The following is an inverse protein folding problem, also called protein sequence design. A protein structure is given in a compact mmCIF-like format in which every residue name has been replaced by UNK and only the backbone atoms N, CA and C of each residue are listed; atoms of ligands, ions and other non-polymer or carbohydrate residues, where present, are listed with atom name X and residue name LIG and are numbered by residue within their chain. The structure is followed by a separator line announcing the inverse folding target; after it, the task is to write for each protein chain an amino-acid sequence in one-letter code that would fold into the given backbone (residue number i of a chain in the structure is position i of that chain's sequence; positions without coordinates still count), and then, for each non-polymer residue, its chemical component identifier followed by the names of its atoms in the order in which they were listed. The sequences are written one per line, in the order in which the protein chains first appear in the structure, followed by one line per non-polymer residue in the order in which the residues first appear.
data_IF_003773986654
#
_entry.id   IF_003773986654
#
_cell.length_a   1.000
_cell.length_b   1.000
_cell.length_c   1.000
_cell.angle_alpha   90.00
_cell.angle_beta   90.00
_cell.angle_gamma   90.00
#
_symmetry.space_group_name_H-M   'P 1'
#
loop_
_entity.id
_entity.type
_entity.pdbx_description
1 polymer ?
#
# COMPACT_ATOMS: atom_id res chain seq x y z
N UNK A 1 14.55 -3.68 19.02
CA UNK A 1 13.33 -4.18 18.26
C UNK A 1 12.26 -4.40 19.22
N UNK A 2 12.41 -5.33 20.04
CA UNK A 2 11.86 -5.95 21.27
C UNK A 2 11.31 -5.05 22.13
N UNK A 3 12.24 -4.25 23.00
CA UNK A 3 12.89 -3.04 23.55
C UNK A 3 11.61 -1.83 23.18
N UNK A 4 11.85 -1.32 21.71
CA UNK A 4 10.83 0.07 21.15
C UNK A 4 9.21 -0.59 21.19
N UNK A 5 8.93 -1.62 20.73
CA UNK A 5 7.40 -2.24 20.76
C UNK A 5 7.37 -2.42 22.28
N UNK A 6 7.83 -2.52 23.46
CA UNK A 6 7.15 -2.61 24.93
C UNK A 6 7.06 -1.16 24.97
N UNK A 7 8.15 -0.08 25.04
CA UNK A 7 7.89 1.56 25.18
C UNK A 7 6.77 1.80 24.11
N UNK A 8 6.23 1.40 23.37
CA UNK A 8 5.05 1.96 22.09
C UNK A 8 4.12 1.35 22.62
N UNK A 9 4.26 0.16 22.81
CA UNK A 9 2.74 -0.12 23.05
C UNK A 9 2.13 -0.08 25.07
N UNK A 10 3.16 0.52 25.54
CA UNK A 10 2.99 1.15 26.97
C UNK A 10 2.41 2.34 26.83
N UNK A 11 2.81 3.44 26.05
CA UNK A 11 2.71 4.84 25.18
C UNK A 11 1.20 4.40 24.91
N UNK A 12 0.78 3.98 23.81
CA UNK A 12 -0.01 3.64 23.13
C UNK A 12 -1.23 3.54 24.07
N UNK A 13 -0.88 2.34 25.34
CA UNK A 13 -2.41 2.56 26.39
C UNK A 13 -2.38 4.09 26.90
N UNK A 14 -1.69 4.79 27.10
CA UNK A 14 -1.79 6.08 27.93
C UNK A 14 -1.96 6.84 26.51
N UNK A 15 -2.20 7.14 25.02
CA UNK A 15 -1.90 7.52 23.96
C UNK A 15 -2.85 9.42 24.11
N UNK A 16 -3.72 9.43 24.84
CA UNK A 16 -4.38 10.51 25.11
C UNK A 16 -3.40 11.31 25.80
N UNK A 17 -2.27 11.19 26.62
CA UNK A 17 -1.53 11.88 27.25
C UNK A 17 -0.37 11.98 26.66
N UNK A 18 -0.01 11.75 25.50
CA UNK A 18 1.08 11.29 24.32
C UNK A 18 1.22 12.82 23.72
N UNK A 19 2.08 13.67 23.60
CA UNK A 19 2.23 14.75 23.38
C UNK A 19 3.89 15.23 22.55
N UNK A 20 4.10 16.23 22.22
CA UNK A 20 5.48 16.70 22.25
C UNK A 20 6.37 16.94 23.02
N UNK A 21 5.70 16.84 24.41
CA UNK A 21 6.67 17.00 25.30
C UNK A 21 6.34 15.53 26.56
N UNK A 22 6.09 14.30 26.07
CA UNK A 22 6.06 13.20 26.22
C UNK A 22 7.83 13.00 26.76
N UNK A 23 8.24 12.21 27.45
CA UNK A 23 9.26 11.30 28.04
C UNK A 23 10.11 11.10 26.63
N UNK A 24 11.46 11.59 26.76
CA UNK A 24 12.39 11.09 25.42
C UNK A 24 12.71 9.75 25.57
N UNK A 25 12.40 9.11 26.24
CA UNK A 25 12.51 7.89 25.87
C UNK A 25 10.97 7.41 24.84
N UNK A 26 10.01 6.89 24.95
CA UNK A 26 8.72 7.45 24.31
C UNK A 26 8.74 8.16 22.62
N UNK A 27 9.76 9.28 22.71
CA UNK A 27 10.06 10.55 21.89
C UNK A 27 11.20 9.83 20.70
N UNK A 28 12.06 8.94 21.34
CA UNK A 28 13.36 8.10 20.90
C UNK A 28 12.90 7.09 20.47
N UNK A 29 11.70 6.24 21.24
CA UNK A 29 11.36 4.60 20.65
C UNK A 29 10.07 5.27 19.24
N UNK A 30 9.52 6.31 18.98
CA UNK A 30 8.61 6.67 18.06
C UNK A 30 9.77 6.82 16.47
N UNK A 31 10.91 8.10 16.89
CA UNK A 31 11.73 8.16 16.19
C UNK A 31 12.11 6.53 15.18
N UNK A 32 13.16 6.46 16.50
CA UNK A 32 13.81 5.54 15.70
C UNK A 32 12.97 4.53 15.04
N UNK A 33 11.52 4.10 15.56
CA UNK A 33 10.83 3.25 14.67
C UNK A 33 10.46 3.87 13.06
N UNK A 34 10.33 4.96 13.10
CA UNK A 34 9.81 5.47 11.74
C UNK A 34 10.86 5.58 11.15
N UNK A 35 12.00 6.00 11.26
CA UNK A 35 13.38 6.15 10.62
C UNK A 35 13.69 4.55 9.94
N UNK A 36 13.56 3.88 10.76
CA UNK A 36 13.44 2.38 10.34
C UNK A 36 12.54 1.92 9.36
N UNK A 37 11.30 2.46 9.49
CA UNK A 37 9.98 2.00 8.24
C UNK A 37 10.75 2.60 7.10
N UNK A 38 11.55 4.12 6.98
CA UNK A 38 11.43 4.84 6.61
C UNK A 38 12.79 4.41 5.47
N UNK A 39 13.12 3.50 6.46
CA UNK A 39 15.05 2.73 5.73
C UNK A 39 14.47 1.27 5.22
N UNK A 40 13.62 0.83 5.03
CA UNK A 40 12.56 -0.36 4.87
C UNK A 40 13.28 -1.67 5.90
N UNK A 41 13.75 -1.47 6.88
CA UNK A 41 14.56 -2.49 8.27
C UNK A 41 13.32 -3.13 8.89
N UNK A 42 12.20 -2.62 8.98
CA UNK A 42 11.16 -2.70 9.47
C UNK A 42 9.94 -2.39 8.30
N UNK A 43 8.99 -3.20 8.48
CA UNK A 43 7.71 -3.14 7.93
C UNK A 43 6.85 -3.04 8.51
N UNK A 44 5.08 -2.81 8.08
CA UNK A 44 3.82 -2.73 8.75
C UNK A 44 4.10 -4.49 8.87
N UNK A 45 3.60 -5.03 7.71
CA UNK A 45 3.62 -6.12 7.08
C UNK A 45 4.66 -7.00 6.00
N UNK A 46 4.97 -8.06 7.01
CA UNK A 46 5.90 -8.92 6.01
C UNK A 46 5.48 -10.46 5.98
N UNK A 47 5.87 -11.28 5.04
CA UNK A 47 5.39 -12.42 5.05
C UNK A 47 6.14 -13.64 5.11
N UNK A 48 5.27 -14.53 5.91
CA UNK A 48 5.76 -15.90 6.92
C UNK A 48 5.23 -16.90 6.71
N UNK A 49 6.31 -17.86 5.11
CA UNK A 49 5.84 -18.69 4.61
C UNK A 49 4.81 -18.32 3.48
N UNK A 50 3.55 -18.85 4.12
CA UNK A 50 2.07 -18.41 2.93
C UNK A 50 1.18 -17.43 3.58
N UNK A 51 1.60 -17.01 4.91
CA UNK A 51 0.73 -16.18 5.69
C UNK A 51 1.68 -14.75 5.92
N UNK A 52 0.81 -13.46 5.68
CA UNK A 52 1.32 -12.27 6.01
C UNK A 52 0.79 -12.03 7.70
N UNK A 53 2.28 -11.62 8.47
CA UNK A 53 2.13 -10.91 9.81
C UNK A 53 2.39 -9.58 9.87
N UNK A 54 1.32 -8.89 10.05
CA UNK A 54 1.25 -7.38 11.01
C UNK A 54 1.46 -7.29 11.84
N UNK A 55 2.51 -6.02 12.05
CA UNK A 55 3.01 -5.58 13.38
C UNK A 55 2.43 -4.84 13.63
N UNK A 56 1.54 -4.67 14.56
CA UNK A 56 0.47 -3.72 14.68
C UNK A 56 1.18 -2.20 15.17
N UNK A 57 1.94 -2.64 16.53
CA UNK A 57 3.03 -1.68 17.05
C UNK A 57 3.50 -0.87 15.72
N UNK A 58 3.85 -1.05 14.74
CA UNK A 58 4.44 -0.06 14.37
C UNK A 58 3.28 1.10 13.51
N UNK A 59 2.06 0.72 13.08
CA UNK A 59 1.03 1.34 12.89
C UNK A 59 0.48 2.48 14.25
N UNK A 60 0.69 1.53 15.58
CA UNK A 60 0.14 2.01 16.89
C UNK A 60 1.45 3.41 17.00
N UNK A 61 2.71 3.10 16.09
CA UNK A 61 3.92 4.63 16.15
C UNK A 61 3.41 4.87 15.06
N UNK A 62 3.30 4.98 14.16
CA UNK A 62 2.70 6.28 13.16
C UNK A 62 1.90 6.56 13.85
N UNK A 63 1.13 6.73 14.36
CA UNK A 63 -0.39 7.14 15.18
C UNK A 63 0.21 8.43 15.95
N UNK A 64 0.83 7.70 16.81
CA UNK A 64 1.77 7.93 18.06
C UNK A 64 2.74 9.59 17.45
N UNK A 65 3.12 8.69 16.47
CA UNK A 65 4.00 9.90 15.46
C UNK A 65 3.33 11.58 15.39
N UNK A 66 1.85 11.52 15.13
CA UNK A 66 1.39 12.51 14.56
C UNK A 66 0.41 13.11 15.38
N UNK A 67 1.03 12.49 17.18
CA UNK A 67 0.87 13.39 18.80
C UNK A 67 1.96 13.97 18.79
N UNK A 68 3.16 13.67 18.41
CA UNK A 68 4.25 13.99 18.78
C UNK A 68 5.07 14.77 18.18
N UNK A 69 4.66 14.54 16.86
CA UNK A 69 4.86 16.03 15.74
C UNK A 69 4.97 17.32 15.95
N UNK A 70 4.75 18.34 15.91
CA UNK A 70 4.38 19.17 15.64
C UNK A 70 4.14 19.94 14.03
N UNK A 71 3.18 20.55 14.11
CA UNK A 71 3.42 21.47 12.59
C UNK A 71 3.83 22.08 12.37
N UNK A 72 4.69 22.09 11.06
CA UNK A 72 5.95 22.67 10.47
C UNK A 72 5.68 23.50 9.10
N UNK A 73 5.83 24.50 8.54
CA UNK A 73 6.07 24.96 7.25
C UNK A 73 7.08 23.90 6.34
N UNK A 74 6.26 23.93 5.08
CA UNK A 74 7.15 22.54 4.68
C UNK A 74 7.54 23.49 3.37
N UNK A 75 8.52 24.37 2.89
CA UNK A 75 8.86 24.79 1.76
C UNK A 75 9.12 23.57 0.26
N UNK A 76 8.23 24.56 -0.60
CA UNK A 76 8.32 23.94 -1.55
C UNK A 76 8.44 24.58 -2.88
N UNK A 77 8.79 24.49 -4.59
CA UNK A 77 9.02 25.14 -5.51
C UNK A 77 8.12 26.37 -5.89
N UNK A 78 6.50 26.24 -5.62
CA UNK A 78 6.18 27.03 -5.90
C UNK A 78 4.39 27.31 -5.11
N UNK A 79 4.94 26.32 -3.60
CA UNK A 79 4.03 26.58 -2.98
C UNK A 79 4.62 26.08 -0.92
N UNK A 80 4.12 26.83 -0.20
CA UNK A 80 4.56 26.00 1.46
C UNK A 80 3.24 25.36 1.65
N UNK A 81 3.98 24.19 2.29
CA UNK A 81 2.62 23.47 3.47
C UNK A 81 2.72 23.58 4.39
N UNK A 82 1.72 23.45 4.98
CA UNK A 82 1.57 22.78 6.87
C UNK A 82 1.62 21.72 7.40
N UNK A 83 1.97 20.86 7.45
CA UNK A 83 1.50 19.56 7.55
C UNK A 83 2.78 19.02 8.88
N UNK A 84 2.89 17.91 9.44
CA UNK A 84 3.54 16.99 10.52
C UNK A 84 4.87 16.41 10.48
N UNK A 85 4.30 15.85 9.04
CA UNK A 85 5.39 14.78 8.49
C UNK A 85 6.23 15.36 7.18
N UNK A 86 7.18 15.81 6.83
CA UNK A 86 8.48 15.82 6.06
C UNK A 86 7.61 14.77 4.82
N UNK A 87 8.47 15.43 3.45
CA UNK A 87 8.84 14.64 2.38
C UNK A 87 9.66 13.85 2.41
N UNK A 88 10.02 12.82 2.24
CA UNK A 88 11.11 11.85 2.42
C UNK A 88 12.40 12.13 1.62
N UNK A 89 12.09 12.66 0.73
CA UNK A 89 12.90 13.55 -0.39
C UNK A 89 13.56 15.20 0.07
N UNK A 90 12.69 15.37 1.10
CA UNK A 90 13.10 16.54 1.64
C UNK A 90 14.49 17.11 2.15
N UNK A 91 15.76 18.21 1.21
CA UNK A 91 16.79 18.24 1.58
C UNK A 91 18.06 17.15 0.93
N UNK A 92 17.28 16.44 0.13
CA UNK A 92 18.10 15.74 -0.79
C UNK A 92 18.79 16.45 -2.07
N UNK A 93 20.04 15.66 -1.97
CA UNK A 93 21.16 15.96 -2.78
C UNK A 93 20.94 15.12 -3.78
N UNK A 94 22.18 15.28 -5.01
CA UNK A 94 22.19 13.98 -5.92
C UNK A 94 23.18 12.62 -5.32
N UNK A 95 23.94 12.73 -4.78
CA UNK A 95 24.07 11.65 -3.97
C UNK A 95 23.34 11.25 -3.24
N UNK A 96 22.21 11.36 -2.58
CA UNK A 96 21.20 10.80 -1.75
C UNK A 96 20.12 10.03 -2.94
N UNK A 97 20.06 10.59 -4.00
CA UNK A 97 19.32 10.10 -5.12
C UNK A 97 19.75 8.70 -5.47
N UNK A 98 21.14 9.12 -5.61
CA UNK A 98 21.96 7.46 -6.53
C UNK A 98 21.95 6.65 -5.65
N UNK A 99 22.29 7.22 -4.01
CA UNK A 99 21.99 6.37 -3.14
C UNK A 99 20.89 5.12 -3.00
N UNK A 100 19.87 5.91 -2.92
CA UNK A 100 18.36 5.71 -2.84
C UNK A 100 17.99 4.67 -3.88
N UNK A 101 18.39 4.78 -5.38
CA UNK A 101 18.40 4.35 -6.53
C UNK A 101 17.34 3.73 -7.33
N UNK A 102 16.24 4.67 -6.99
CA UNK A 102 14.62 5.08 -7.39
C UNK A 102 14.93 6.22 -8.23
N UNK A 103 13.82 6.56 -8.74
CA UNK A 103 13.29 7.31 -9.93
C UNK A 103 12.14 8.32 -9.12
N UNK A 104 12.09 9.47 -9.48
CA UNK A 104 10.82 10.12 -8.72
C UNK A 104 10.74 11.29 -9.69
N UNK A 105 9.34 11.61 -10.65
CA UNK A 105 8.83 12.35 -11.20
C UNK A 105 8.67 13.50 -10.63
N UNK A 106 9.04 14.66 -11.11
CA UNK A 106 8.53 16.29 -10.81
C UNK A 106 6.73 16.04 -9.93
N UNK A 107 6.05 16.25 -9.24
CA UNK A 107 5.07 16.25 -8.38
C UNK A 107 4.83 14.97 -7.80
N UNK A 108 5.89 13.76 -8.01
CA UNK A 108 5.65 13.15 -6.71
C UNK A 108 6.07 13.09 -5.41
N UNK A 109 5.06 12.64 -4.40
CA UNK A 109 4.90 13.11 -3.39
C UNK A 109 5.04 11.55 -2.50
N UNK A 110 6.20 11.62 -1.54
CA UNK A 110 6.28 10.58 -0.79
C UNK A 110 6.39 11.11 0.23
N UNK A 111 6.11 10.94 1.61
CA UNK A 111 5.90 10.85 3.29
C UNK A 111 6.93 10.57 4.06
N UNK A 112 7.93 11.04 4.74
CA UNK A 112 8.48 10.75 5.09
C UNK A 112 8.08 9.26 6.11
N UNK A 113 8.82 8.21 6.49
CA UNK A 113 8.41 7.32 7.09
C UNK A 113 7.74 5.62 6.39
N UNK A 114 8.14 6.12 4.91
CA UNK A 114 7.49 5.32 4.11
C UNK A 114 9.01 4.41 3.11
N UNK A 115 9.13 3.57 2.92
CA UNK A 115 10.12 2.53 2.13
C UNK A 115 9.85 2.77 0.43
N UNK A 116 11.11 3.23 -0.29
CA UNK A 116 10.89 2.83 -1.58
C UNK A 116 12.06 2.01 -2.22
N UNK A 117 11.84 1.21 -2.54
CA UNK A 117 13.57 0.38 -3.03
C UNK A 117 13.90 0.78 -4.11
N UNK A 118 14.93 0.06 -4.36
CA UNK A 118 15.74 0.16 -5.76
C UNK A 118 15.07 0.33 -7.14
N UNK A 119 15.50 0.93 -8.24
CA UNK A 119 14.74 0.48 -9.64
C UNK A 119 13.13 0.95 -9.49
N UNK A 120 12.70 1.42 -8.43
CA UNK A 120 11.17 1.57 -8.02
C UNK A 120 11.19 3.03 -9.00
N UNK A 121 10.16 3.34 -10.20
CA UNK A 121 9.51 4.36 -10.66
C UNK A 121 8.28 4.60 -10.01
N UNK A 122 8.24 6.31 -9.52
CA UNK A 122 7.41 6.97 -9.31
C UNK A 122 7.13 8.25 -10.53
N UNK A 123 5.80 8.18 -11.32
CA UNK A 123 5.09 9.14 -11.55
C UNK A 123 4.66 10.32 -10.53
N UNK A 124 4.72 11.44 -11.18
CA UNK A 124 3.45 12.44 -10.24
C UNK A 124 2.38 11.23 -9.64
N UNK A 125 2.69 10.66 -8.36
CA UNK A 125 2.06 10.29 -7.74
C UNK A 125 2.07 10.15 -6.06
N UNK A 126 1.40 9.65 -5.15
CA UNK A 126 1.42 9.95 -3.52
C UNK A 126 1.81 8.72 -3.15
N UNK A 127 2.37 8.53 -1.79
CA UNK A 127 3.01 7.67 -0.76
C UNK A 127 3.05 7.90 0.19
N UNK A 128 1.84 6.87 0.80
CA UNK A 128 2.15 7.55 2.28
C UNK A 128 2.67 7.59 3.57
N UNK A 129 2.67 7.53 4.92
CA UNK A 129 3.35 6.77 5.51
C UNK A 129 3.67 5.53 6.21
N UNK A 130 4.23 5.21 6.37
CA UNK A 130 4.01 3.45 6.19
C UNK A 130 3.99 2.55 5.20
N UNK A 131 3.71 2.87 4.04
CA UNK A 131 3.88 2.46 2.80
C UNK A 131 5.48 1.67 2.48
N UNK A 132 5.21 0.30 2.03
CA UNK A 132 6.75 -0.09 1.21
C UNK A 132 5.99 -0.64 -0.24
N UNK A 133 7.29 -0.34 -0.90
CA UNK A 133 7.15 -0.17 -2.05
C UNK A 133 8.32 -1.25 -2.28
N UNK A 134 8.34 -2.10 -2.97
CA UNK A 134 9.58 -3.19 -3.65
C UNK A 134 10.15 -2.90 -4.61
N UNK A 135 11.39 -3.45 -5.02
CA UNK A 135 12.16 -3.30 -6.08
C UNK A 135 11.96 -3.62 -7.82
N UNK A 136 11.87 -2.98 -8.41
CA UNK A 136 11.34 -2.98 -9.85
C UNK A 136 9.99 -2.29 -9.93
N UNK A 137 9.34 -1.78 -9.05
CA UNK A 137 7.74 -1.46 -9.37
C UNK A 137 7.74 -0.12 -9.66
N UNK A 138 7.03 -0.01 -10.84
CA UNK A 138 6.32 1.23 -11.03
C UNK A 138 4.93 1.51 -10.42
N UNK A 139 5.17 3.12 -9.66
CA UNK A 139 3.71 3.69 -9.50
C UNK A 139 3.44 5.22 -10.49
N UNK A 140 2.27 4.72 -11.16
CA UNK A 140 1.91 5.67 -12.37
C UNK A 140 1.22 6.77 -12.23
N UNK A 141 0.48 7.66 -12.89
CA UNK A 141 -0.10 9.08 -12.94
C UNK A 141 -0.75 9.08 -12.03
N UNK A 142 -1.05 10.04 -11.02
CA UNK A 142 -2.38 10.35 -10.21
C UNK A 142 -2.69 8.91 -9.56
N UNK A 143 -1.70 7.91 -9.32
CA UNK A 143 -1.94 6.72 -8.33
C UNK A 143 -1.78 6.84 -6.94
N UNK A 144 -2.27 6.43 -6.08
CA UNK A 144 -1.96 6.56 -4.55
C UNK A 144 -1.91 4.74 -3.84
N UNK A 145 -0.90 5.59 -3.05
CA UNK A 145 -0.57 3.60 -2.16
C UNK A 145 -0.68 4.51 -0.82
N UNK A 146 -1.61 3.90 -0.16
CA UNK A 146 -2.38 4.41 1.41
C UNK A 146 -1.22 3.84 2.22
N UNK A 147 -1.77 4.75 3.40
CA UNK A 147 -0.47 4.52 4.56
C UNK A 147 -0.41 3.01 4.99
N UNK A 148 0.61 2.52 5.62
CA UNK A 148 0.84 1.34 5.36
C UNK A 148 0.69 -0.01 4.48
N UNK A 149 0.35 0.42 3.43
CA UNK A 149 0.01 -0.57 1.56
C UNK A 149 1.53 -1.32 1.72
N UNK A 150 1.37 -2.44 1.38
CA UNK A 150 2.02 -3.38 1.21
C UNK A 150 2.46 -3.84 -0.47
N UNK A 151 3.68 -3.03 -1.16
CA UNK A 151 3.76 -3.17 -2.52
C UNK A 151 4.79 -4.39 -2.80
N UNK A 152 4.72 -5.38 -3.70
CA UNK A 152 5.48 -6.37 -3.59
C UNK A 152 6.79 -5.78 -4.90
N UNK A 153 7.60 -6.69 -5.42
CA UNK A 153 8.40 -6.73 -6.41
C UNK A 153 7.38 -6.83 -7.82
N UNK A 154 8.46 -5.84 -8.54
CA UNK A 154 8.13 -5.23 -10.53
C UNK A 154 6.32 -5.43 -10.52
N UNK A 155 5.63 -4.56 -9.63
CA UNK A 155 4.30 -4.62 -9.62
C UNK A 155 4.20 -3.55 -10.63
N UNK A 156 3.16 -3.42 -11.21
CA UNK A 156 2.98 -2.21 -12.02
C UNK A 156 1.16 -1.19 -11.17
N UNK A 157 0.91 -0.21 -11.08
CA UNK A 157 0.23 0.40 -9.69
C UNK A 157 -0.64 1.62 -11.31
N UNK A 158 -1.39 1.52 -12.12
CA UNK A 158 -1.46 1.64 -13.27
C UNK A 158 -1.97 3.30 -13.14
N UNK A 159 -2.29 4.38 -14.02
CA UNK A 159 -2.65 5.34 -13.59
C UNK A 159 -3.71 5.81 -13.24
N UNK A 160 -3.84 6.76 -11.87
CA UNK A 160 -4.91 6.87 -11.14
C UNK A 160 -5.53 5.63 -10.41
N UNK A 161 -5.13 4.46 -9.90
CA UNK A 161 -5.32 3.25 -9.42
C UNK A 161 -4.76 3.96 -7.78
N UNK A 162 -5.84 3.05 -6.85
CA UNK A 162 -6.12 3.42 -5.54
C UNK A 162 -5.54 2.17 -4.62
N UNK A 163 -4.16 2.42 -3.64
CA UNK A 163 -4.59 1.12 -2.92
C UNK A 163 -4.20 2.04 -1.60
N UNK A 164 -5.68 1.47 -1.37
CA UNK A 164 -6.13 2.08 0.17
C UNK A 164 -5.01 2.08 1.34
N UNK A 165 -5.16 2.74 2.38
CA UNK A 165 -4.18 2.69 3.38
C UNK A 165 -5.08 2.20 4.56
N UNK A 166 -4.91 1.61 5.73
CA UNK A 166 -5.17 1.25 6.48
C UNK A 166 -3.78 1.48 7.61
N UNK A 167 -4.43 2.43 8.72
CA UNK A 167 -4.10 3.27 9.27
C UNK A 167 -5.07 2.54 10.65
N UNK A 168 -6.41 3.46 10.48
CA UNK A 168 -7.13 3.25 11.34
C UNK A 168 -8.76 3.00 10.66
N UNK A 169 -9.47 1.53 11.43
CA UNK A 169 -9.22 1.45 12.42
C UNK A 169 -7.68 0.68 12.94
N UNK A 170 -7.15 0.34 14.10
CA UNK A 170 -6.06 -0.36 14.47
C UNK A 170 -6.22 -1.64 14.06
N UNK A 171 -6.89 -2.54 14.27
CA UNK A 171 -7.65 -3.88 13.94
C UNK A 171 -7.16 -4.50 12.24
N UNK A 172 -7.29 -3.04 11.86
CA UNK A 172 -7.52 -3.65 10.38
C UNK A 172 -6.18 -3.96 9.51
N UNK A 173 -5.87 -4.95 8.67
CA UNK A 173 -5.37 -4.97 8.49
C UNK A 173 -4.54 -3.97 6.76
N UNK A 174 -3.33 -3.71 6.40
CA UNK A 174 -2.72 -3.19 5.26
C UNK A 174 -2.93 -4.04 4.42
N UNK A 175 -3.54 -3.03 3.17
CA UNK A 175 -3.87 -3.44 1.77
C UNK A 175 -2.54 -4.30 1.24
N UNK A 176 -2.19 -5.28 1.18
CA UNK A 176 -1.14 -6.12 -0.18
C UNK A 176 -1.22 -6.43 -1.35
N UNK A 177 -0.38 -5.92 -2.37
CA UNK A 177 -0.21 -6.77 -3.88
C UNK A 177 1.04 -7.73 -3.99
N UNK A 178 1.29 -8.39 -3.67
CA UNK A 178 2.18 -9.42 -3.70
C UNK A 178 3.13 -9.12 -5.07
N UNK A 179 4.15 -10.00 -5.52
CA UNK A 179 4.83 -9.76 -6.36
C UNK A 179 4.34 -10.04 -7.41
N UNK A 180 4.64 -9.52 -8.64
CA UNK A 180 4.34 -9.31 -10.42
C UNK A 180 3.11 -8.80 -10.41
N UNK A 181 2.04 -8.05 -9.32
CA UNK A 181 1.36 -7.61 -10.29
C UNK A 181 0.80 -6.83 -10.80
N UNK A 182 -0.17 -6.44 -11.96
CA UNK A 182 -0.80 -5.46 -13.03
C UNK A 182 -2.01 -4.90 -11.67
N UNK A 183 -2.66 -3.87 -11.49
CA UNK A 183 -3.20 -3.15 -11.20
C UNK A 183 -3.94 -2.24 -12.39
N UNK A 184 -4.75 -2.33 -13.13
CA UNK A 184 -5.37 -1.97 -13.94
C UNK A 184 -5.59 -0.39 -13.66
N UNK A 185 -5.67 1.15 -14.49
CA UNK A 185 -6.00 1.96 -14.52
C UNK A 185 -7.06 2.05 -13.40
N UNK A 186 -7.33 3.61 -12.77
CA UNK A 186 -8.77 3.74 -11.75
C UNK A 186 -9.21 2.74 -11.20
N UNK A 187 -8.54 1.72 -10.96
CA UNK A 187 -8.76 0.52 -9.74
C UNK A 187 -8.95 0.73 -8.63
N UNK A 188 -9.68 0.00 -7.67
CA UNK A 188 -9.21 0.74 -6.26
C UNK A 188 -9.37 -0.56 -5.46
N UNK A 189 -8.17 -0.62 -4.92
CA UNK A 189 -7.84 -2.27 -3.91
C UNK A 189 -7.82 -1.67 -1.97
N UNK A 190 -8.93 -1.71 -1.72
CA UNK A 190 -8.77 -1.11 -0.47
C UNK A 190 -8.97 -1.90 0.85
N UNK A 191 -9.12 -2.01 2.15
CA UNK A 191 -9.45 -2.52 3.13
C UNK A 191 -9.00 -3.55 3.79
N UNK A 192 -7.29 -3.65 3.73
CA UNK A 192 -6.53 -4.98 3.79
C UNK A 192 -6.88 -5.98 2.91
N UNK A 193 -7.41 -5.83 1.54
CA UNK A 193 -7.66 -7.03 0.71
C UNK A 193 -5.87 -7.13 0.05
N UNK A 194 -5.91 -8.74 -0.16
CA UNK A 194 -4.51 -9.12 -0.57
C UNK A 194 -4.50 -9.64 -2.09
N UNK A 195 -3.76 -8.97 -2.51
CA UNK A 195 -3.57 -8.80 -4.04
C UNK A 195 -3.00 -9.96 -4.31
N UNK A 196 -2.67 -11.27 -4.88
CA UNK A 196 -1.56 -12.95 -4.95
C UNK A 196 -1.02 -12.45 -5.84
N UNK A 197 0.16 -12.93 -5.62
CA UNK A 197 1.41 -12.90 -6.82
C UNK A 197 0.78 -13.04 -8.47
N UNK A 198 1.94 -12.27 -9.25
CA UNK A 198 1.29 -12.64 -10.76
C UNK A 198 0.26 -12.06 -11.28
N UNK A 199 -0.99 -11.61 -10.04
CA UNK A 199 -2.29 -11.63 -10.73
C UNK A 199 -2.68 -10.02 -11.56
N UNK A 200 -3.34 -10.21 -12.23
CA UNK A 200 -3.92 -8.99 -13.65
C UNK A 200 -5.70 -8.49 -13.13
N UNK A 201 -5.47 -7.39 -12.67
CA UNK A 201 -6.92 -6.37 -12.68
C UNK A 201 -6.62 -5.61 -13.88
N UNK A 202 -7.78 -5.90 -14.44
CA UNK A 202 -8.17 -4.70 -15.59
C UNK A 202 -8.37 -3.94 -15.43
N UNK A 203 -8.52 -2.32 -15.89
CA UNK A 203 -9.19 -1.10 -15.27
C UNK A 203 -10.27 -0.98 -14.56
N UNK A 204 -10.55 -0.01 -13.83
CA UNK A 204 -11.92 -0.41 -13.27
C UNK A 204 -12.22 -1.26 -12.25
N UNK A 205 -11.72 -1.90 -11.96
CA UNK A 205 -11.92 -3.04 -10.67
C UNK A 205 -11.69 -2.52 -9.35
N UNK A 206 -12.63 -3.13 -8.70
CA UNK A 206 -13.32 -2.22 -6.79
C UNK A 206 -13.50 -3.74 -6.42
N UNK A 207 -12.03 -3.50 -5.02
CA UNK A 207 -12.21 -4.93 -4.47
C UNK A 207 -11.85 -4.14 -2.72
N UNK A 208 -13.25 -4.17 -1.89
CA UNK A 208 -12.95 -3.96 -0.85
C UNK A 208 -13.17 -5.36 -0.11
N UNK A 209 -13.17 -5.51 1.44
CA UNK A 209 -13.63 -6.95 2.07
C UNK A 209 -14.70 -7.29 1.77
N UNK A 210 -15.57 -6.45 1.59
CA UNK A 210 -17.11 -6.73 1.28
C UNK A 210 -17.36 -7.08 -0.13
N UNK A 211 -16.57 -6.99 -0.77
CA UNK A 211 -16.77 -7.36 -2.37
C UNK A 211 -16.74 -8.76 -2.76
N UNK A 212 -17.70 -9.05 -3.23
CA UNK A 212 -17.44 -10.50 -3.73
C UNK A 212 -16.92 -10.64 -5.20
N UNK A 213 -15.62 -11.45 -4.91
CA UNK A 213 -14.81 -12.23 -6.15
C UNK A 213 -15.30 -13.72 -6.47
N UNK A 214 -15.83 -13.43 -7.62
CA UNK A 214 -16.32 -14.46 -8.62
C UNK A 214 -15.55 -15.26 -9.32
N UNK A 215 -15.35 -16.69 -9.07
CA UNK A 215 -14.87 -17.24 -10.25
C UNK A 215 -15.76 -18.11 -11.00
N UNK A 216 -15.21 -17.36 -12.30
CA UNK A 216 -16.35 -17.62 -13.21
C UNK A 216 -16.26 -19.13 -13.64
N UNK A 217 -15.12 -19.83 -13.53
CA UNK A 217 -15.48 -21.60 -13.74
C UNK A 217 -16.15 -22.07 -12.66
N UNK A 218 -15.92 -21.64 -11.68
CA UNK A 218 -15.98 -22.62 -10.33
C UNK A 218 -17.80 -22.38 -9.81
N UNK A 219 -18.05 -21.05 -9.92
CA UNK A 219 -19.20 -19.94 -9.06
C UNK A 219 -18.66 -19.55 -8.05
N UNK A 220 -17.48 -20.00 -7.76
CA UNK A 220 -17.06 -20.01 -6.01
C UNK A 220 -16.87 -18.25 -6.01
N UNK A 221 -17.49 -17.76 -4.91
CA UNK A 221 -17.29 -16.57 -4.03
C UNK A 221 -16.83 -16.47 -3.05
N UNK A 222 -15.55 -15.90 -3.18
CA UNK A 222 -14.59 -15.40 -2.22
C UNK A 222 -14.18 -14.10 -1.61
N UNK A 223 -13.91 -13.62 -0.35
CA UNK A 223 -13.55 -12.44 -0.38
C UNK A 223 -12.03 -11.56 0.58
N UNK A 224 -11.76 -10.60 0.01
CA UNK A 224 -10.41 -9.96 1.07
C UNK A 224 -9.67 -10.74 0.35
N UNK A 225 -9.43 -11.72 -0.53
CA UNK A 225 -8.31 -11.85 -1.05
C UNK A 225 -8.13 -12.80 -2.43
N UNK A 226 -7.75 -12.02 -3.34
CA UNK A 226 -7.56 -12.89 -4.81
C UNK A 226 -6.33 -13.73 -4.56
N UNK A 227 -6.85 -15.06 -5.29
CA UNK A 227 -5.37 -16.22 -5.33
C UNK A 227 -4.39 -15.59 -6.52
N UNK A 228 -3.21 -16.14 -6.07
CA UNK A 228 -2.10 -16.02 -7.22
C UNK A 228 -2.29 -16.22 -8.77
N UNK A 229 -1.93 -15.27 -9.97
CA UNK A 229 -2.08 -15.73 -11.43
C UNK A 229 -3.57 -15.28 -11.61
N UNK A 230 -4.54 -14.57 -10.92
CA UNK A 230 -5.61 -14.61 -11.18
C UNK A 230 -5.86 -13.29 -12.48
N UNK A 231 -6.63 -13.72 -13.05
CA UNK A 231 -7.25 -12.35 -14.38
C UNK A 231 -8.43 -11.76 -14.06
N UNK A 232 -8.14 -11.01 -13.42
CA UNK A 232 -10.07 -9.65 -12.84
C UNK A 232 -10.48 -8.74 -13.98
N UNK A 233 -11.60 -9.11 -13.87
CA UNK A 233 -12.65 -7.95 -14.26
C UNK A 233 -13.65 -7.10 -13.35
N UNK A 234 -14.25 -6.08 -14.00
CA UNK A 234 -15.51 -5.91 -13.80
C UNK A 234 -16.32 -6.36 -13.69
N UNK A 235 -17.44 -7.05 -13.25
CA UNK A 235 -18.78 -7.56 -13.60
C UNK A 235 -20.23 -7.05 -12.36
N UNK A 236 -20.98 -8.15 -12.52
CA UNK A 236 -22.36 -7.76 -12.24
C UNK A 236 -22.97 -8.76 -11.46
N UNK A 237 -23.28 -9.41 -10.20
CA UNK A 237 -24.31 -10.29 -10.08
C UNK A 237 -25.74 -9.69 -9.98
N UNK A 238 -26.64 -10.52 -10.91
CA UNK A 238 -28.06 -10.52 -10.69
C UNK A 238 -28.86 -10.66 -9.40
N UNK A 239 -29.42 -10.38 -8.49
CA UNK A 239 -30.89 -10.87 -7.87
C UNK A 239 -30.66 -12.15 -8.25
N UNK A 240 -31.09 -12.58 -6.78
CA UNK A 240 -30.93 -14.42 -6.19
C UNK A 240 -32.55 -14.27 -6.79
N UNK A 241 -33.18 -13.47 -7.06
CA UNK A 241 -34.80 -13.97 -7.49
C UNK A 241 -35.18 -13.29 -8.66
N UNK A 242 -34.44 -12.55 -9.43
CA UNK A 242 -34.01 -11.84 -11.11
C UNK A 242 -35.04 -10.60 -10.87
N UNK A 243 -35.26 -10.14 -9.26
CA UNK A 243 -35.75 -8.85 -9.63
C UNK A 243 -34.70 -7.81 -8.56
N UNK A 244 -35.13 -6.09 -9.37
CA UNK A 244 -34.21 -5.16 -9.21
C UNK A 244 -32.67 -5.17 -9.36
N UNK A 245 -32.15 -4.55 -9.53
CA UNK A 245 -30.52 -4.23 -10.18
C UNK A 245 -29.47 -5.11 -9.80
N UNK A 246 -28.85 -5.60 -10.45
CA UNK A 246 -27.89 -6.23 -10.41
C UNK A 246 -26.44 -5.68 -9.41
N UNK A 247 -25.66 -6.30 -8.28
CA UNK A 247 -24.78 -5.66 -7.85
C UNK A 247 -23.40 -6.34 -8.26
N UNK A 248 -22.21 -5.20 -7.86
CA UNK A 248 -21.18 -5.02 -8.49
C UNK A 248 -20.41 -5.91 -7.74
N UNK A 249 -19.65 -6.93 -8.77
CA UNK A 249 -18.71 -8.24 -8.23
C UNK A 249 -17.23 -7.69 -8.98
N UNK A 250 -16.46 -8.06 -8.88
CA UNK A 250 -15.46 -8.85 -9.44
C UNK A 250 -15.02 -10.02 -9.80
N UNK A 251 -14.71 -10.36 -10.87
CA UNK A 251 -14.72 -11.48 -12.04
C UNK A 251 -13.05 -12.12 -12.43
N UNK A 252 -12.94 -13.45 -11.28
CA UNK A 252 -12.13 -14.20 -12.09
C UNK A 252 -12.27 -14.54 -13.53
N UNK A 253 -11.64 -13.92 -14.52
CA UNK A 253 -11.76 -15.09 -15.92
C UNK A 253 -10.72 -15.96 -16.29
N UNK A 254 -10.21 -16.30 -15.52
CA UNK A 254 -9.05 -17.45 -15.65
C UNK A 254 -8.19 -17.06 -15.00
N UNK A 255 -7.11 -18.47 -14.63
CA UNK A 255 -5.90 -18.54 -13.95
C UNK A 255 -5.29 -18.65 -14.62
N UNK A 256 -3.55 -17.87 -14.79
CA UNK A 256 -2.80 -18.02 -15.46
C UNK A 256 -1.52 -18.70 -14.85
N UNK A 257 -0.52 -19.84 -15.45
CA UNK A 257 0.77 -20.11 -14.68
C UNK A 257 1.82 -18.58 -15.18
N UNK A 258 3.09 -19.14 -14.37
CA UNK A 258 3.80 -17.80 -14.53
C UNK A 258 4.32 -18.16 -15.57
N UNK A 259 4.53 -18.79 -16.16
CA UNK A 259 5.03 -19.20 -17.75
C UNK A 259 4.19 -18.21 -18.61
N UNK A 260 3.20 -18.76 -18.35
CA UNK A 260 1.78 -18.19 -19.17
C UNK A 260 2.06 -16.21 -19.34
N UNK A 261 1.88 -16.06 -17.92
CA UNK A 261 1.76 -14.90 -17.55
C UNK A 261 2.85 -14.03 -18.18
N UNK A 262 3.98 -14.37 -18.33
CA UNK A 262 5.58 -13.64 -18.34
C UNK A 262 5.76 -13.95 -19.79
N UNK A 263 4.55 -14.42 -20.53
CA UNK A 263 5.28 -14.53 -22.24
C UNK A 263 3.94 -13.85 -22.90
N UNK A 264 2.59 -13.80 -22.46
CA UNK A 264 1.59 -13.16 -22.77
C UNK A 264 1.56 -11.83 -22.55
N UNK A 265 1.05 -11.32 -23.79
CA UNK A 265 0.72 -9.31 -23.48
C UNK A 265 -0.31 -9.36 -22.82
N UNK A 266 -0.53 -8.11 -21.42
CA UNK A 266 -1.15 -7.91 -21.05
C UNK A 266 -2.71 -8.04 -21.53
N UNK A 267 -3.05 -7.29 -22.73
CA UNK A 267 -3.74 -7.14 -23.40
C UNK A 267 -4.56 -8.40 -23.76
N UNK A 268 -3.83 -9.30 -24.29
CA UNK A 268 -4.33 -10.49 -24.07
C UNK A 268 -4.63 -11.73 -23.43
N UNK A 269 -4.16 -11.30 -22.05
CA UNK A 269 -4.49 -12.06 -20.90
C UNK A 269 -6.04 -11.68 -20.26
N UNK A 270 -6.47 -10.01 -21.06
CA UNK A 270 -7.93 -9.54 -20.63
C UNK A 270 -8.69 -9.71 -21.46
N UNK A 271 -8.14 -10.62 -22.86
CA UNK A 271 -9.54 -11.06 -23.67
C UNK A 271 -9.99 -12.56 -22.85
N UNK A 272 -11.30 -12.51 -23.54
CA UNK A 272 -11.64 -13.80 -23.29
C UNK A 272 -11.29 -14.91 -24.03
#
# INVERSE_FOLDING_TARGET
MKEFEKIINKAWDNKETVNAQSDQSILNAIKETIELVDKGTLRVAEKKGNEWKVHQWIKKTILLSFKTNEMQTLAGPYATWWDKVRGKTAGWGREDHKKAGFRMVPNGVVRHGSYIAKNVVLMPSFVNVGAYIDEGTMVDTWASVGSCAQIGKNCHISGGAGIGGVLEPMQANPTIIEDNCFIGARSEIVEGVIVGEGSVLSMGVFIGQSTKIVDRETGEVIFGKIPPYSVIVPGSLPNKDGKGPSLYCAVIIKKVDEKTGSKTSLNDLLRD
#
